data_IF_934733271297
#
_entry.id   IF_934733271297
#
_cell.length_a   1.000
_cell.length_b   1.000
_cell.length_c   1.000
_cell.angle_alpha   90.00
_cell.angle_beta   90.00
_cell.angle_gamma   90.00
#
_symmetry.space_group_name_H-M   'P 1'
#
loop_
_entity.id
_entity.type
_entity.pdbx_description
1 polymer ?
#
# COMPACT_ATOMS: atom_id res chain seq x y z
N UNK A 1 -54.46 -4.54 -2.12
CA UNK A 1 -53.41 -4.17 -2.60
C UNK A 1 -52.84 -4.84 -2.74
N UNK A 2 -52.38 -5.07 -4.14
CA UNK A 2 -50.96 -6.01 -4.10
C UNK A 2 -49.67 -5.41 -4.16
N UNK A 3 -48.67 -5.71 -3.02
CA UNK A 3 -47.77 -5.10 -3.39
C UNK A 3 -46.58 -5.02 -5.00
N UNK A 4 -46.82 -4.17 -5.93
CA UNK A 4 -46.27 -4.24 -6.91
C UNK A 4 -44.48 -4.16 -6.68
N UNK A 5 -43.97 -5.41 -7.33
CA UNK A 5 -42.41 -5.69 -6.84
C UNK A 5 -42.18 -5.12 -8.35
N UNK A 6 -41.62 -3.89 -8.15
CA UNK A 6 -40.74 -2.79 -9.01
C UNK A 6 -39.76 -3.85 -9.38
N UNK A 7 -39.60 -4.36 -10.17
CA UNK A 7 -38.42 -5.12 -10.75
C UNK A 7 -37.42 -4.22 -11.63
N UNK A 8 -36.61 -3.88 -10.90
CA UNK A 8 -35.19 -2.86 -11.70
C UNK A 8 -34.84 -3.85 -13.09
N UNK A 9 -34.76 -3.13 -13.85
CA UNK A 9 -34.60 -4.05 -15.37
C UNK A 9 -32.94 -4.36 -15.22
N UNK A 10 -33.26 -5.88 -15.42
CA UNK A 10 -31.70 -6.76 -14.91
C UNK A 10 -31.04 -6.13 -16.61
N UNK A 11 -29.95 -5.83 -16.38
CA UNK A 11 -28.74 -5.53 -17.22
C UNK A 11 -28.03 -6.76 -17.58
N UNK A 12 -28.74 -6.89 -19.03
CA UNK A 12 -28.61 -8.40 -19.58
C UNK A 12 -26.86 -8.68 -19.86
N UNK A 13 -26.07 -8.07 -18.85
CA UNK A 13 -24.86 -8.13 -18.66
C UNK A 13 -24.45 -9.66 -18.17
N UNK A 14 -23.69 -10.49 -18.79
CA UNK A 14 -23.36 -11.52 -17.81
C UNK A 14 -22.64 -11.11 -16.62
N UNK A 15 -23.04 -11.76 -15.42
CA UNK A 15 -22.50 -11.49 -14.46
C UNK A 15 -20.76 -11.69 -14.01
N UNK A 16 -19.81 -11.29 -13.47
CA UNK A 16 -18.83 -11.62 -12.79
C UNK A 16 -18.69 -12.24 -12.49
N UNK A 17 -17.42 -13.55 -12.76
CA UNK A 17 -17.28 -14.98 -11.80
C UNK A 17 -15.76 -14.26 -11.53
N UNK A 18 -15.76 -13.71 -10.01
CA UNK A 18 -14.68 -13.09 -9.36
C UNK A 18 -14.18 -14.02 -7.95
N UNK A 19 -13.21 -14.19 -7.95
CA UNK A 19 -12.18 -15.45 -7.70
C UNK A 19 -11.25 -14.12 -6.41
N UNK A 20 -12.26 -14.07 -5.03
CA UNK A 20 -11.24 -13.48 -4.00
C UNK A 20 -10.44 -13.25 -3.74
N UNK A 21 -9.64 -12.34 -3.63
CA UNK A 21 -7.98 -12.07 -3.35
C UNK A 21 -8.06 -11.62 -1.97
N UNK A 22 -6.67 -12.19 -1.78
CA UNK A 22 -5.93 -11.88 -0.37
C UNK A 22 -6.13 -10.97 0.18
N UNK A 23 -7.34 -10.84 1.65
CA UNK A 23 -7.39 -9.58 2.46
C UNK A 23 -8.68 -9.13 1.66
N UNK A 24 -9.47 -9.44 0.73
CA UNK A 24 -11.17 -9.29 0.54
C UNK A 24 -12.10 -9.27 1.89
N UNK A 25 -12.50 -7.80 1.79
CA UNK A 25 -13.81 -8.04 2.46
C UNK A 25 -14.95 -8.30 1.80
N UNK A 26 -16.02 -8.57 2.43
CA UNK A 26 -17.97 -8.63 1.30
C UNK A 26 -18.17 -7.55 1.14
N UNK A 27 -18.09 -6.30 1.84
CA UNK A 27 -18.27 -5.00 2.12
C UNK A 27 -17.63 -4.44 0.87
N UNK A 28 -15.93 -4.39 1.04
CA UNK A 28 -15.30 -3.86 0.25
C UNK A 28 -15.36 -4.65 -1.75
N UNK A 29 -15.64 -5.51 -1.68
CA UNK A 29 -16.19 -5.89 -3.16
C UNK A 29 -17.31 -5.59 -3.43
N UNK A 30 -18.67 -5.86 -2.36
CA UNK A 30 -19.56 -5.00 -3.10
C UNK A 30 -19.33 -3.87 -3.57
N UNK A 31 -18.95 -2.88 -2.96
CA UNK A 31 -18.62 -1.61 -3.10
C UNK A 31 -17.59 -1.14 -4.34
N UNK A 32 -17.04 -2.05 -4.78
CA UNK A 32 -15.97 -2.17 -6.07
C UNK A 32 -17.07 -2.47 -7.35
N UNK A 33 -17.38 -3.57 -7.17
CA UNK A 33 -18.56 -3.91 -7.78
C UNK A 33 -20.15 -3.13 -8.10
N UNK A 34 -20.17 -2.57 -7.74
CA UNK A 34 -21.54 -1.26 -7.51
C UNK A 34 -22.50 -1.99 -7.20
N UNK A 35 -22.31 -3.08 -5.81
CA UNK A 35 -23.93 -3.61 -5.70
C UNK A 35 -24.23 -3.93 -4.40
N UNK A 36 -25.15 -4.29 -3.52
CA UNK A 36 -25.13 -4.63 -2.39
C UNK A 36 -24.43 -6.13 -2.13
N UNK A 37 -24.15 -6.47 -0.66
CA UNK A 37 -23.47 -7.49 -0.51
C UNK A 37 -24.45 -9.07 -0.22
N UNK A 38 -25.76 -8.61 -0.26
CA UNK A 38 -27.21 -9.80 -0.37
C UNK A 38 -27.20 -10.16 -1.67
N UNK A 39 -26.24 -9.33 -3.11
CA UNK A 39 -26.84 -9.79 -3.92
C UNK A 39 -25.32 -10.34 -4.37
N UNK A 40 -24.51 -10.73 -3.76
CA UNK A 40 -23.05 -11.78 -4.15
C UNK A 40 -23.74 -12.71 -4.02
N UNK A 41 -23.57 -13.85 -4.38
CA UNK A 41 -23.56 -15.33 -4.45
C UNK A 41 -22.46 -16.01 -4.55
N UNK A 42 -22.36 -17.29 -3.20
CA UNK A 42 -20.98 -18.03 -3.38
C UNK A 42 -21.59 -19.59 -2.33
N UNK A 43 -21.01 -20.44 -2.77
CA UNK A 43 -21.29 -21.14 -2.07
C UNK A 43 -20.55 -21.88 -0.76
N UNK A 44 -19.38 -20.70 -0.36
CA UNK A 44 -19.09 -20.34 1.17
C UNK A 44 -20.04 -19.40 1.97
N UNK A 45 -19.82 -20.11 3.23
CA UNK A 45 -20.60 -18.90 4.34
C UNK A 45 -19.93 -17.65 4.59
N UNK A 46 -20.11 -17.02 3.84
CA UNK A 46 -19.67 -15.04 4.01
C UNK A 46 -19.57 -14.71 5.06
N UNK A 47 -20.56 -15.13 5.91
CA UNK A 47 -21.00 -14.28 7.32
C UNK A 47 -20.06 -14.84 8.17
N UNK A 48 -19.40 -15.48 8.65
CA UNK A 48 -18.52 -16.25 9.42
C UNK A 48 -17.33 -15.65 9.91
N UNK A 49 -16.37 -14.73 8.55
CA UNK A 49 -15.18 -14.38 8.32
C UNK A 49 -15.48 -12.76 7.78
N UNK A 50 -14.18 -12.10 8.91
CA UNK A 50 -14.22 -10.59 8.01
C UNK A 50 -13.17 -10.64 6.90
N UNK A 51 -12.40 -11.59 6.44
CA UNK A 51 -11.84 -11.72 5.42
C UNK A 51 -12.27 -12.94 4.72
N UNK A 52 -12.37 -12.88 3.43
CA UNK A 52 -13.07 -13.92 2.76
C UNK A 52 -11.43 -14.61 1.44
N UNK A 53 -11.64 -16.02 2.28
CA UNK A 53 -10.35 -16.66 2.02
C UNK A 53 -10.13 -16.50 0.34
N UNK A 54 -8.90 -16.42 -0.05
CA UNK A 54 -8.87 -16.34 -1.23
C UNK A 54 -8.58 -17.63 -2.40
N UNK A 55 -9.10 -17.41 -3.43
CA UNK A 55 -10.08 -18.10 -4.19
C UNK A 55 -10.80 -18.55 -4.33
N UNK A 56 -12.00 -17.94 -3.14
CA UNK A 56 -13.35 -18.40 -3.30
C UNK A 56 -14.30 -17.56 -4.37
N UNK A 57 -15.02 -18.45 -4.68
CA UNK A 57 -15.80 -17.87 -6.04
C UNK A 57 -16.91 -17.03 -6.05
N UNK A 58 -17.26 -16.29 -6.33
CA UNK A 58 -18.16 -14.81 -5.92
C UNK A 58 -19.04 -14.78 -7.08
N UNK A 59 -20.22 -14.93 -7.72
CA UNK A 59 -21.12 -14.64 -8.71
C UNK A 59 -21.67 -13.29 -8.07
N UNK A 60 -21.14 -12.21 -9.17
CA UNK A 60 -21.41 -11.17 -9.09
C UNK A 60 -22.42 -10.41 -10.06
N UNK A 61 -23.56 -9.96 -9.93
CA UNK A 61 -24.13 -9.33 -10.76
C UNK A 61 -23.42 -8.13 -10.97
N UNK A 62 -23.23 -8.06 -12.76
CA UNK A 62 -22.62 -6.62 -13.45
C UNK A 62 -24.17 -5.31 -13.74
N UNK A 63 -23.45 -4.19 -12.99
CA UNK A 63 -23.64 -2.99 -12.44
C UNK A 63 -23.49 -2.50 -13.03
N UNK A 64 -22.16 -2.18 -13.68
CA UNK A 64 -21.38 -1.61 -13.91
C UNK A 64 -21.62 -0.48 -15.77
N UNK A 65 -21.74 0.47 -15.38
CA UNK A 65 -22.58 0.88 -17.10
C UNK A 65 -21.64 2.18 -17.33
N UNK A 66 -20.27 2.15 -16.65
CA UNK A 66 -19.32 3.04 -17.05
C UNK A 66 -18.23 2.31 -17.73
N UNK A 67 -17.00 3.00 -18.36
CA UNK A 67 -15.88 2.50 -18.75
C UNK A 67 -14.92 2.37 -17.72
N UNK A 68 -14.15 1.31 -17.67
CA UNK A 68 -13.13 0.78 -16.21
C UNK A 68 -11.65 0.79 -16.99
N UNK A 69 -10.84 1.01 -16.32
CA UNK A 69 -9.33 0.53 -16.63
C UNK A 69 -8.94 -0.21 -16.96
N UNK A 70 -8.05 -0.96 -17.86
CA UNK A 70 -7.74 -2.70 -17.87
C UNK A 70 -7.66 -3.23 -16.79
N UNK A 71 -8.38 -4.77 -16.92
CA UNK A 71 -7.70 -5.44 -16.14
C UNK A 71 -6.69 -6.46 -16.48
N UNK A 72 -5.77 -5.40 -15.96
CA UNK A 72 -4.57 -5.76 -15.91
C UNK A 72 -3.74 -5.86 -14.51
N UNK A 73 -2.76 -6.76 -14.05
CA UNK A 73 -2.63 -6.85 -12.71
C UNK A 73 -1.23 -5.99 -12.87
N UNK A 74 -0.75 -5.33 -12.38
CA UNK A 74 0.60 -4.88 -12.12
C UNK A 74 1.55 -5.20 -11.34
N UNK A 75 1.01 -5.23 -10.68
CA UNK A 75 1.80 -5.65 -9.51
C UNK A 75 1.09 -6.28 -8.02
N UNK A 76 1.75 -7.76 -7.60
CA UNK A 76 1.05 -8.50 -6.77
C UNK A 76 1.05 -7.30 -5.56
N UNK A 77 0.04 -7.64 -4.43
CA UNK A 77 0.08 -6.68 -3.04
C UNK A 77 1.59 -7.23 -2.08
N UNK A 78 1.82 -8.59 -1.68
CA UNK A 78 2.99 -8.65 -1.36
C UNK A 78 4.55 -7.75 -1.95
N UNK A 79 4.34 -7.53 -3.17
CA UNK A 79 5.57 -6.14 -3.86
C UNK A 79 4.82 -5.07 -3.34
N UNK A 80 3.58 -4.74 -3.22
CA UNK A 80 3.63 -3.22 -2.74
C UNK A 80 3.93 -3.20 -1.51
N UNK A 81 3.17 -4.20 0.00
CA UNK A 81 3.83 -3.59 0.91
C UNK A 81 5.06 -4.49 1.27
N UNK A 82 5.80 -3.74 2.64
CA UNK A 82 7.03 -4.76 3.25
C UNK A 82 6.75 -5.93 3.69
N UNK A 83 6.38 -6.80 2.80
CA UNK A 83 6.37 -8.24 3.28
C UNK A 83 7.50 -9.52 2.85
N UNK A 84 7.40 -10.72 3.39
CA UNK A 84 8.24 -11.71 2.86
C UNK A 84 8.85 -11.55 2.11
N UNK A 85 8.73 -11.30 1.05
CA UNK A 85 9.26 -10.60 -0.17
C UNK A 85 10.34 -9.50 -0.22
N UNK A 86 10.56 -8.81 0.72
CA UNK A 86 11.48 -8.14 0.72
C UNK A 86 12.35 -8.00 2.01
N UNK A 87 12.21 -9.39 3.01
CA UNK A 87 13.04 -9.51 3.36
C UNK A 87 14.78 -10.12 2.70
N UNK A 88 15.98 -9.88 2.99
CA UNK A 88 16.66 -10.44 2.53
C UNK A 88 16.91 -9.43 1.14
N UNK A 89 16.44 -8.36 0.75
CA UNK A 89 16.32 -7.31 0.16
C UNK A 89 17.76 -6.68 0.21
N UNK A 90 19.15 -6.50 -0.11
CA UNK A 90 19.96 -4.96 0.32
C UNK A 90 19.95 -4.46 -0.52
N UNK A 91 19.13 -3.32 -0.31
CA UNK A 91 19.12 -1.34 -0.87
C UNK A 91 20.47 -1.14 -1.13
N UNK A 92 21.15 -0.94 -0.03
CA UNK A 92 22.48 -0.81 -0.24
C UNK A 92 23.44 -0.98 -1.47
N UNK A 93 23.96 -2.55 -1.25
CA UNK A 93 24.09 -3.30 -2.35
C UNK A 93 23.49 -3.15 -3.71
N UNK A 94 22.71 -3.35 -3.28
CA UNK A 94 21.27 -3.34 -5.12
C UNK A 94 21.70 -1.41 -5.66
N UNK A 95 21.84 -0.43 -5.24
CA UNK A 95 21.50 0.70 -5.74
C UNK A 95 23.50 1.09 -6.03
N UNK A 96 24.64 0.40 -4.66
CA UNK A 96 25.83 0.44 -5.40
C UNK A 96 25.92 0.12 -6.59
N UNK A 97 25.45 -1.83 -6.80
CA UNK A 97 25.94 -1.92 -8.21
C UNK A 97 25.60 -1.61 -9.62
N UNK A 98 24.32 -0.53 -9.04
CA UNK A 98 23.76 0.06 -10.19
C UNK A 98 24.50 0.73 -10.60
N UNK A 99 25.22 2.03 -9.88
CA UNK A 99 26.16 2.88 -9.59
C UNK A 99 25.18 4.30 -10.77
N UNK A 100 23.76 4.64 -10.28
CA UNK A 100 23.51 5.69 -10.76
C UNK A 100 23.60 6.68 -9.87
N UNK A 101 23.09 7.76 -10.09
CA UNK A 101 22.88 9.00 -9.36
C UNK A 101 22.75 8.54 -7.39
N UNK A 102 22.02 7.73 -7.45
CA UNK A 102 21.20 7.64 -6.07
C UNK A 102 22.41 7.04 -5.12
N UNK A 103 23.84 6.08 -5.99
CA UNK A 103 24.38 5.32 -5.30
C UNK A 103 25.61 6.50 -4.53
N UNK A 104 25.52 7.75 -5.10
CA UNK A 104 26.24 9.01 -4.06
C UNK A 104 25.24 10.57 -3.58
N UNK A 105 24.48 10.24 -4.05
CA UNK A 105 23.41 11.25 -3.25
C UNK A 105 23.15 10.97 -2.09
N UNK A 106 23.12 11.91 -1.09
CA UNK A 106 22.74 12.31 0.36
C UNK A 106 21.74 12.89 0.15
N UNK A 107 20.53 12.57 1.75
CA UNK A 107 19.55 13.39 1.41
C UNK A 107 19.84 13.69 3.09
N UNK A 108 18.67 15.28 3.19
CA UNK A 108 19.32 15.16 4.86
C UNK A 108 17.07 14.73 5.74
N UNK A 109 17.42 14.18 6.33
CA UNK A 109 16.52 13.66 7.08
C UNK A 109 16.67 14.35 8.56
N UNK A 110 15.34 15.03 9.02
CA UNK A 110 15.32 16.08 10.04
C UNK A 110 15.48 15.34 11.12
N UNK A 111 15.03 14.05 11.54
CA UNK A 111 15.43 13.34 12.67
C UNK A 111 16.59 12.50 13.17
N UNK A 112 17.71 12.13 11.86
CA UNK A 112 18.84 11.72 11.93
C UNK A 112 19.71 12.86 11.06
N UNK A 113 19.53 13.60 10.53
CA UNK A 113 20.95 14.63 9.59
C UNK A 113 20.85 14.12 7.79
N UNK A 114 22.21 13.80 7.93
CA UNK A 114 22.29 13.31 6.81
C UNK A 114 22.84 12.11 6.52
N UNK A 115 22.12 11.10 5.30
CA UNK A 115 22.44 10.05 5.20
C UNK A 115 22.50 9.49 3.88
N UNK A 116 23.04 7.91 3.50
CA UNK A 116 22.85 8.02 1.88
C UNK A 116 21.38 7.92 1.31
N UNK A 117 21.72 7.92 0.31
CA UNK A 117 20.30 7.81 -0.94
C UNK A 117 19.23 6.50 -0.33
N UNK A 118 20.54 5.16 -0.65
CA UNK A 118 19.77 4.00 -0.41
C UNK A 118 19.42 3.93 1.33
N UNK A 119 20.04 4.29 1.99
CA UNK A 119 19.23 4.61 3.67
C UNK A 119 17.76 5.48 3.77
N UNK A 120 17.87 6.50 3.08
CA UNK A 120 16.58 7.53 2.84
C UNK A 120 15.68 6.24 2.60
N UNK A 121 15.86 5.85 1.45
CA UNK A 121 15.06 4.51 1.18
C UNK A 121 14.55 3.51 1.83
N UNK A 122 15.43 2.55 2.39
CA UNK A 122 14.99 1.90 3.30
C UNK A 122 14.21 2.45 4.46
N UNK A 123 14.38 3.76 5.01
CA UNK A 123 13.56 4.30 6.02
C UNK A 123 12.52 4.76 5.91
N UNK A 124 12.39 4.91 4.50
CA UNK A 124 10.65 5.02 4.06
C UNK A 124 10.40 3.83 3.62
N UNK A 125 10.49 2.46 3.11
CA UNK A 125 9.88 2.04 3.20
C UNK A 125 9.66 1.22 4.49
N UNK A 126 10.77 1.27 5.33
CA UNK A 126 10.28 0.37 6.44
C UNK A 126 8.98 1.56 7.60
N UNK A 127 9.20 2.75 7.96
CA UNK A 127 8.19 3.48 8.42
C UNK A 127 7.04 3.32 7.54
N UNK A 128 7.04 3.58 6.61
CA UNK A 128 5.49 3.21 6.19
C UNK A 128 4.93 1.75 5.45
N UNK A 129 6.11 0.80 5.65
CA UNK A 129 5.86 -0.68 5.04
C UNK A 129 5.43 -0.64 4.00
N UNK A 130 6.23 0.41 2.91
CA UNK A 130 5.93 -0.28 1.45
C UNK A 130 7.26 -1.18 1.06
N UNK A 131 7.42 -1.77 -0.01
CA UNK A 131 8.63 -2.45 -0.44
C UNK A 131 9.49 -1.57 -1.29
N UNK A 132 10.97 -1.56 -0.63
CA UNK A 132 11.99 -0.92 -1.11
C UNK A 132 12.30 -1.01 -2.09
N UNK A 133 12.18 -1.79 -3.62
CA UNK A 133 11.78 -2.54 -4.86
C UNK A 133 10.88 -1.45 -5.17
N UNK A 134 9.92 -1.31 -4.78
CA UNK A 134 9.03 -0.72 -5.49
C UNK A 134 9.24 1.18 -5.31
N UNK A 135 9.85 1.56 -4.20
CA UNK A 135 10.38 2.73 -3.96
C UNK A 135 11.46 3.18 -5.26
N UNK A 136 12.62 2.11 -4.99
CA UNK A 136 13.37 2.52 -6.37
C UNK A 136 13.22 2.07 -7.46
N UNK A 137 11.89 1.42 -8.41
CA UNK A 137 11.72 0.88 -9.91
C UNK A 137 10.68 2.69 -9.68
N UNK A 138 10.25 3.28 -8.81
CA UNK A 138 9.54 4.58 -8.83
C UNK A 138 10.74 5.60 -9.30
N UNK A 139 11.53 5.65 -8.74
CA UNK A 139 12.97 6.89 -8.64
C UNK A 139 13.33 6.87 -9.64
N UNK A 140 13.48 5.27 -10.32
CA UNK A 140 14.13 5.09 -11.81
C UNK A 140 13.28 5.50 -12.72
N UNK A 141 12.26 4.85 -12.50
CA UNK A 141 10.79 5.50 -13.60
C UNK A 141 10.67 6.79 -13.99
N UNK A 142 10.61 7.51 -12.93
CA UNK A 142 10.10 9.16 -12.68
C UNK A 142 11.38 9.88 -13.37
N UNK A 143 12.81 9.48 -12.27
CA UNK A 143 14.03 10.61 -12.36
C UNK A 143 15.22 9.63 -12.54
N UNK A 144 15.29 8.47 -13.43
CA UNK A 144 16.50 7.61 -13.66
C UNK A 144 17.41 7.86 -12.42
N UNK A 145 16.95 7.70 -11.30
CA UNK A 145 18.48 8.03 -10.42
C UNK A 145 19.34 6.95 -9.99
N UNK A 146 18.42 5.79 -10.26
CA UNK A 146 18.91 4.16 -9.68
C UNK A 146 20.05 3.81 -10.47
N UNK A 147 19.76 3.63 -11.94
CA UNK A 147 20.69 2.69 -12.76
C UNK A 147 21.45 4.20 -13.97
N UNK A 148 20.83 5.64 -13.72
CA UNK A 148 21.75 6.62 -14.59
C UNK A 148 21.82 7.66 -13.63
N UNK A 149 21.71 8.54 -14.67
CA UNK A 149 21.76 10.30 -13.79
C UNK A 149 19.95 10.83 -14.15
N UNK A 150 19.83 11.86 -13.06
CA UNK A 150 18.50 12.59 -13.54
C UNK A 150 18.09 12.98 -14.71
N UNK A 151 17.25 13.08 -15.20
CA UNK A 151 16.81 13.20 -16.59
C UNK A 151 17.20 14.73 -17.32
N UNK A 152 16.35 15.78 -15.81
CA UNK A 152 17.28 17.00 -16.23
C UNK A 152 17.49 17.77 -14.64
N UNK A 153 17.24 18.99 -14.77
CA UNK A 153 17.78 19.46 -13.65
C UNK A 153 16.85 19.58 -12.70
N UNK A 154 14.89 20.12 -12.91
CA UNK A 154 13.80 19.22 -12.30
C UNK A 154 14.23 18.30 -11.69
N UNK A 155 14.04 16.88 -12.19
CA UNK A 155 14.20 15.92 -11.61
C UNK A 155 15.47 15.29 -10.57
N UNK A 156 16.02 16.71 -10.61
CA UNK A 156 17.47 16.74 -9.45
C UNK A 156 16.72 16.78 -8.41
N UNK A 157 15.61 17.91 -8.47
CA UNK A 157 15.14 18.59 -6.68
C UNK A 157 13.98 18.02 -6.95
N UNK A 158 12.99 17.22 -7.80
CA UNK A 158 11.75 17.35 -7.43
C UNK A 158 11.86 15.62 -8.52
N UNK A 159 12.35 14.75 -8.03
CA UNK A 159 12.56 12.99 -8.31
C UNK A 159 11.12 12.21 -8.91
N UNK A 160 9.77 12.81 -8.15
CA UNK A 160 8.55 11.86 -8.53
C UNK A 160 7.75 13.53 -9.72
N UNK A 161 8.59 14.22 -10.50
CA UNK A 161 8.21 14.74 -11.38
C UNK A 161 6.89 16.05 -11.51
N UNK A 162 6.50 16.27 -10.58
CA UNK A 162 6.04 17.13 -10.02
C UNK A 162 6.33 18.62 -8.81
N UNK A 163 6.82 19.89 -9.82
CA UNK A 163 6.77 20.88 -9.36
C UNK A 163 6.31 21.74 -8.38
N UNK A 164 6.56 21.47 -7.14
CA UNK A 164 5.89 22.16 -5.71
C UNK A 164 6.95 22.45 -4.71
N UNK A 165 7.69 23.64 -4.53
CA UNK A 165 8.08 23.78 -3.97
C UNK A 165 8.22 23.11 -2.24
N UNK A 166 6.84 23.28 -1.61
CA UNK A 166 6.78 22.33 -0.68
C UNK A 166 7.68 20.96 -0.38
N UNK A 167 7.37 20.13 -1.64
CA UNK A 167 7.57 19.19 -2.00
C UNK A 167 8.91 18.83 -2.70
N UNK A 168 10.11 19.82 -2.45
CA UNK A 168 11.39 19.86 -3.03
C UNK A 168 12.15 19.07 -2.03
N UNK A 169 12.98 17.67 -2.78
CA UNK A 169 14.05 17.07 -1.99
C UNK A 169 13.58 15.35 -2.15
N UNK A 170 14.10 14.37 -1.98
CA UNK A 170 13.94 13.26 -2.51
C UNK A 170 13.30 12.44 -1.50
N UNK A 171 13.53 12.52 -0.31
CA UNK A 171 12.46 12.11 0.66
C UNK A 171 11.42 12.45 0.96
N UNK A 172 11.22 13.82 0.76
CA UNK A 172 9.96 14.63 0.72
C UNK A 172 8.63 13.95 -0.62
N UNK A 173 9.28 14.07 -1.58
CA UNK A 173 8.67 13.59 -2.67
C UNK A 173 8.19 12.30 -2.54
N UNK A 174 9.03 11.08 -2.43
CA UNK A 174 8.97 9.90 -2.28
C UNK A 174 7.76 9.52 -1.18
N UNK A 175 7.56 10.62 0.29
CA UNK A 175 6.54 10.80 0.98
C UNK A 175 4.85 10.84 0.75
N UNK A 176 5.38 11.87 -0.55
CA UNK A 176 4.27 12.47 -0.92
C UNK A 176 3.75 11.03 -2.02
N UNK A 177 4.38 10.34 -2.56
CA UNK A 177 3.70 8.88 -3.18
C UNK A 177 3.46 8.16 -2.93
N UNK A 178 4.11 7.64 -1.85
CA UNK A 178 3.95 6.73 -0.65
C UNK A 178 2.73 6.78 0.14
N UNK A 179 2.13 8.20 0.47
CA UNK A 179 1.44 8.71 1.33
C UNK A 179 0.18 8.22 -0.07
N UNK A 180 0.26 8.52 -1.14
CA UNK A 180 -1.06 8.69 -2.50
C UNK A 180 -1.13 7.00 -2.55
N UNK A 181 0.22 6.29 -2.48
CA UNK A 181 -0.54 4.90 -2.81
C UNK A 181 -1.07 4.31 -1.74
N UNK A 182 -0.19 4.42 -0.61
CA UNK A 182 -1.10 4.30 0.87
C UNK A 182 -3.19 4.84 0.69
N UNK A 183 -3.21 5.56 0.59
CA UNK A 183 -4.37 6.19 0.13
C UNK A 183 -5.24 5.31 -0.67
N UNK A 184 -4.58 4.32 -1.92
CA UNK A 184 -5.26 3.96 -3.21
C UNK A 184 -5.40 2.56 -2.46
N UNK A 185 -4.44 2.00 -1.74
CA UNK A 185 -4.06 0.45 -1.29
C UNK A 185 -4.86 0.50 -0.30
N UNK A 186 -4.97 0.73 0.58
CA UNK A 186 -5.91 0.80 2.09
C UNK A 186 -7.34 1.27 1.29
N UNK A 187 -7.85 2.51 0.43
CA UNK A 187 -9.27 2.90 0.30
C UNK A 187 -9.70 1.31 -0.69
N UNK A 188 -8.86 0.95 -1.45
CA UNK A 188 -9.31 0.03 -2.13
C UNK A 188 -10.21 -1.07 -1.43
N UNK A 189 -9.02 -1.69 -0.74
CA UNK A 189 -9.34 -2.59 0.34
C UNK A 189 -10.57 -2.42 1.22
N UNK A 190 -10.68 -0.93 2.05
CA UNK A 190 -11.75 -0.90 2.66
C UNK A 190 -12.90 -0.40 1.32
N UNK A 191 -13.02 -0.34 0.31
CA UNK A 191 -14.07 -0.75 -0.97
C UNK A 191 -14.67 1.19 -0.85
N UNK A 192 -13.55 2.01 -0.52
CA UNK A 192 -13.59 3.41 -0.29
C UNK A 192 -13.07 4.18 -1.57
N UNK A 193 -12.41 3.99 -2.21
CA UNK A 193 -11.83 3.59 -3.86
C UNK A 193 -12.09 3.10 -4.90
N UNK A 194 -12.91 3.95 -5.52
CA UNK A 194 -13.49 2.93 -6.59
C UNK A 194 -12.80 3.74 -8.26
N UNK A 195 -12.55 4.57 -8.51
CA UNK A 195 -11.91 5.66 -9.27
C UNK A 195 -10.62 6.56 -9.28
N UNK A 196 -10.03 6.86 -10.36
CA UNK A 196 -8.91 7.50 -10.02
C UNK A 196 -9.52 8.98 -11.03
N UNK A 197 -8.32 9.71 -10.77
CA UNK A 197 -9.00 10.83 -11.36
C UNK A 197 -7.30 11.67 -11.76
N UNK A 198 -7.23 12.20 -13.16
CA UNK A 198 -6.08 12.64 -13.68
C UNK A 198 -6.51 14.34 -13.51
N UNK A 199 -4.97 14.62 -13.34
CA UNK A 199 -4.55 16.55 -13.38
C UNK A 199 -5.83 17.46 -14.15
N UNK A 200 -6.20 17.11 -15.14
CA UNK A 200 -7.09 17.67 -15.86
C UNK A 200 -8.80 17.71 -15.20
N UNK A 201 -8.91 16.68 -14.16
CA UNK A 201 -10.48 16.17 -13.49
C UNK A 201 -11.13 15.61 -14.52
N UNK A 202 -10.61 14.72 -15.67
CA UNK A 202 -11.03 13.78 -15.71
C UNK A 202 -11.12 12.42 -15.09
N UNK A 203 -12.25 11.40 -14.90
CA UNK A 203 -12.28 10.38 -13.64
C UNK A 203 -12.49 9.38 -14.93
N UNK A 204 -11.95 8.09 -14.24
CA UNK A 204 -12.09 6.73 -15.07
C UNK A 204 -12.02 5.59 -13.40
N UNK A 205 -12.90 5.02 -13.96
CA UNK A 205 -13.62 3.90 -12.77
C UNK A 205 -12.49 2.58 -12.68
N UNK A 206 -12.00 2.16 -11.78
CA UNK A 206 -11.11 1.49 -11.41
C UNK A 206 -12.04 -0.13 -12.15
N UNK A 207 -11.39 -1.04 -12.62
CA UNK A 207 -11.69 -2.19 -13.06
C UNK A 207 -12.16 -3.30 -11.44
N UNK A 208 -13.03 -3.60 -11.62
CA UNK A 208 -13.02 -4.11 -9.67
C UNK A 208 -12.72 -5.36 -9.46
N UNK A 209 -11.72 -6.33 -10.55
CA UNK A 209 -11.14 -7.24 -10.21
C UNK A 209 -9.55 -7.18 -10.02
N UNK A 210 -9.58 -5.98 -9.83
CA UNK A 210 -7.91 -5.24 -9.72
C UNK A 210 -7.44 -5.52 -8.76
N UNK A 211 -6.27 -6.03 -7.87
CA UNK A 211 -5.31 -6.27 -6.74
C UNK A 211 -5.23 -4.75 -6.06
N UNK A 212 -5.19 -4.44 -4.75
CA UNK A 212 -4.94 -3.20 -4.20
C UNK A 212 -3.15 -2.56 -4.58
N UNK A 213 -2.09 -3.84 -5.05
CA UNK A 213 -1.04 -3.08 -5.01
C UNK A 213 -1.21 -2.26 -6.59
N UNK A 214 -2.20 -3.13 -7.76
CA UNK A 214 -2.29 -2.66 -8.95
C UNK A 214 -3.29 -1.16 -8.94
N UNK A 215 -3.80 -1.38 -7.88
CA UNK A 215 -4.65 0.16 -7.71
C UNK A 215 -4.14 1.19 -7.33
N UNK A 216 -2.88 1.01 -6.60
CA UNK A 216 -1.96 2.17 -5.94
C UNK A 216 -1.08 2.55 -7.11
N UNK A 217 -0.13 1.70 -7.57
CA UNK A 217 0.28 2.05 -8.85
C UNK A 217 -0.44 2.90 -9.84
N UNK A 218 -1.80 2.54 -10.19
CA UNK A 218 -2.37 3.45 -11.06
C UNK A 218 -3.23 4.50 -10.59
N UNK A 219 -3.41 4.51 -9.31
CA UNK A 219 -3.92 5.97 -8.63
C UNK A 219 -2.46 6.85 -8.95
N UNK A 220 -1.34 6.58 -8.29
CA UNK A 220 0.05 7.52 -8.24
C UNK A 220 0.20 8.17 -9.60
N UNK A 221 0.33 7.03 -10.63
CA UNK A 221 0.76 7.55 -12.04
C UNK A 221 -0.58 8.23 -12.18
N UNK A 222 -1.86 8.54 -11.97
CA UNK A 222 -3.05 9.13 -12.45
C UNK A 222 -2.81 10.45 -12.18
N UNK A 223 -2.20 10.84 -10.85
CA UNK A 223 -1.71 12.23 -9.92
C UNK A 223 -0.67 12.59 -10.63
N UNK A 224 -0.05 11.98 -11.16
CA UNK A 224 1.41 12.82 -11.67
C UNK A 224 1.19 13.18 -13.29
N UNK A 225 0.24 11.81 -14.12
CA UNK A 225 0.60 12.10 -15.59
C UNK A 225 -1.13 12.34 -15.99
N UNK A 226 -1.03 12.72 -17.13
CA UNK A 226 -2.69 13.03 -17.86
C UNK A 226 -2.40 10.82 -18.84
N UNK A 227 -3.98 11.08 -19.02
CA UNK A 227 -4.51 9.51 -19.02
C UNK A 227 -3.99 9.31 -20.05
N UNK A 228 -3.44 9.69 -21.16
CA UNK A 228 -3.08 9.01 -22.39
C UNK A 228 -1.05 8.56 -22.06
N UNK A 229 -0.86 9.66 -21.20
CA UNK A 229 1.12 9.34 -20.44
C UNK A 229 0.67 7.66 -19.20
N UNK A 230 -0.54 8.19 -18.69
CA UNK A 230 -0.69 6.78 -17.97
C UNK A 230 -1.01 5.34 -18.53
N UNK A 231 -1.85 6.04 -19.38
CA UNK A 231 -2.11 4.21 -20.32
C UNK A 231 -0.77 4.07 -20.98
N UNK A 232 0.12 4.62 -21.45
CA UNK A 232 1.39 4.34 -21.71
C UNK A 232 2.76 3.43 -20.80
N UNK A 233 2.11 4.33 -19.29
CA UNK A 233 2.92 3.69 -18.31
C UNK A 233 2.41 2.34 -17.46
N UNK A 234 1.03 2.24 -17.51
CA UNK A 234 0.59 0.85 -17.09
C UNK A 234 1.22 -0.30 -17.95
N UNK A 235 1.29 0.31 -19.17
CA UNK A 235 1.45 -0.91 -19.93
C UNK A 235 2.07 -1.92 -19.51
N UNK A 236 1.87 -3.51 -19.37
CA UNK A 236 2.87 -4.74 -19.36
C UNK A 236 3.72 -4.83 -19.54
N UNK A 237 4.52 -4.47 -20.95
CA UNK A 237 5.49 -5.22 -21.62
C UNK A 237 6.22 -3.62 -21.94
N UNK A 238 5.85 -2.74 -21.93
CA UNK A 238 7.00 -1.20 -22.29
C UNK A 238 6.56 -0.69 -20.87
N UNK A 239 6.10 -0.41 -19.79
CA UNK A 239 5.98 0.76 -18.98
C UNK A 239 6.47 0.43 -17.68
N UNK A 240 6.07 0.96 -16.68
CA UNK A 240 6.28 0.56 -15.64
C UNK A 240 6.52 -0.71 -14.58
N UNK A 241 5.63 -1.97 -15.57
CA UNK A 241 5.70 -2.97 -14.83
C UNK A 241 6.83 -3.70 -15.53
N UNK A 242 7.17 -3.60 -16.71
CA UNK A 242 8.84 -4.25 -17.60
C UNK A 242 9.43 -3.79 -16.80
N UNK A 243 9.21 -2.17 -16.50
CA UNK A 243 10.90 -1.69 -15.91
C UNK A 243 11.10 -2.63 -14.37
N UNK A 244 9.78 -2.69 -13.64
CA UNK A 244 10.07 -3.54 -12.29
C UNK A 244 10.61 -5.05 -12.27
N UNK A 245 10.02 -5.82 -13.48
CA UNK A 245 10.53 -6.34 -14.17
C UNK A 245 12.34 -6.89 -14.01
N UNK A 246 12.10 -5.79 -15.33
CA UNK A 246 13.97 -5.69 -15.69
C UNK A 246 15.18 -5.67 -14.80
N UNK A 247 14.66 -4.13 -13.50
CA UNK A 247 15.43 -4.39 -12.56
C UNK A 247 15.12 -5.11 -11.36
N UNK A 248 14.48 -6.35 -11.30
CA UNK A 248 14.31 -7.19 -9.65
C UNK A 248 13.68 -8.71 -10.24
N UNK A 249 13.27 -8.96 -11.47
CA UNK A 249 12.58 -10.16 -12.14
C UNK A 249 11.61 -10.34 -11.80
N UNK A 250 10.72 -11.46 -12.49
CA UNK A 250 9.40 -11.54 -11.89
C UNK A 250 8.67 -11.24 -10.27
N UNK A 251 7.78 -10.22 -9.87
CA UNK A 251 7.01 -9.73 -9.17
C UNK A 251 6.15 -10.85 -8.69
N UNK A 252 5.11 -11.62 -9.43
CA UNK A 252 4.84 -12.67 -9.15
C UNK A 252 5.28 -14.18 -8.89
N UNK A 253 6.31 -14.49 -9.07
CA UNK A 253 7.21 -16.00 -9.20
C UNK A 253 7.44 -15.26 -7.32
N UNK A 254 7.92 -13.90 -7.12
CA UNK A 254 8.45 -13.79 -5.73
C UNK A 254 7.19 -14.10 -4.83
N UNK A 255 6.13 -13.34 -5.37
CA UNK A 255 4.85 -13.33 -4.19
C UNK A 255 4.37 -14.91 -4.22
N UNK A 256 4.32 -15.31 -5.38
CA UNK A 256 3.85 -17.13 -5.31
C UNK A 256 5.11 -18.04 -4.15
N UNK A 257 5.89 -17.81 -3.96
CA UNK A 257 7.60 -18.60 -3.19
C UNK A 257 6.57 -17.90 -1.73
N UNK A 258 6.09 -17.18 -1.54
CA UNK A 258 5.72 -16.55 0.07
C UNK A 258 4.25 -16.51 0.43
N UNK A 259 3.54 -17.01 -0.73
CA UNK A 259 2.30 -17.34 -0.45
C UNK A 259 1.35 -16.02 -0.14
N UNK A 260 -0.04 -15.99 -0.29
CA UNK A 260 -0.66 -15.07 0.26
C UNK A 260 -0.51 -14.02 1.58
N UNK A 261 -0.63 -12.75 1.58
CA UNK A 261 -0.35 -11.50 2.49
C UNK A 261 -1.33 -12.06 4.28
N UNK A 262 -2.59 -12.49 3.24
CA UNK A 262 -4.02 -13.00 4.44
C UNK A 262 -4.33 -14.59 3.93
N UNK A 263 -3.39 -15.65 4.76
CA UNK A 263 -3.92 -17.03 3.95
C UNK A 263 -5.30 -17.31 4.25
N UNK A 264 -5.38 -18.60 4.14
CA UNK A 264 -7.07 -19.06 4.38
C UNK A 264 -7.10 -19.49 5.77
N UNK A 265 -8.65 -18.90 6.28
CA UNK A 265 -8.81 -19.66 7.57
C UNK A 265 -8.20 -18.30 8.74
N UNK A 266 -7.62 -17.01 8.25
CA UNK A 266 -7.12 -15.90 8.96
C UNK A 266 -8.12 -15.60 9.98
N UNK A 267 -8.10 -15.54 10.92
CA UNK A 267 -9.09 -15.21 12.38
C UNK A 267 -8.22 -14.15 12.96
N UNK A 268 -9.11 -13.07 12.74
CA UNK A 268 -8.42 -11.70 14.04
C UNK A 268 -8.94 -11.78 15.44
N UNK A 269 -7.86 -11.92 16.70
CA UNK A 269 -8.03 -12.66 17.47
C UNK A 269 -9.04 -11.05 18.31
N UNK A 270 -9.97 -11.38 18.73
CA UNK A 270 -10.75 -10.39 19.63
C UNK A 270 -9.52 -9.19 20.54
N UNK A 271 -9.44 -7.98 19.81
CA UNK A 271 -8.44 -6.93 20.16
C UNK A 271 -9.16 -5.67 20.48
N UNK A 272 -8.76 -5.10 21.62
CA UNK A 272 -9.22 -3.69 21.75
C UNK A 272 -8.15 -2.93 21.86
N UNK A 273 -8.46 -1.42 22.03
CA UNK A 273 -7.28 -0.21 21.76
C UNK A 273 -6.99 -0.46 22.97
N UNK A 274 -5.33 0.06 23.14
CA UNK A 274 -4.57 -0.17 24.19
C UNK A 274 -4.48 1.06 25.19
N UNK A 275 -5.79 1.01 25.50
CA UNK A 275 -6.21 2.51 26.56
C UNK A 275 -7.57 2.38 26.62
N UNK A 276 -7.72 2.86 27.69
CA UNK A 276 -9.31 2.80 28.33
C UNK A 276 -10.26 3.10 27.44
N UNK A 277 -11.62 2.63 27.45
CA UNK A 277 -12.69 2.76 26.92
C UNK A 277 -13.20 4.41 27.06
N UNK A 278 -13.27 4.70 25.80
CA UNK A 278 -13.77 6.85 25.97
C UNK A 278 -12.48 7.10 26.14
N UNK A 279 -11.61 6.88 26.44
CA UNK A 279 -10.31 7.74 26.30
C UNK A 279 -9.64 8.52 24.92
N UNK A 280 -9.35 9.37 24.70
CA UNK A 280 -9.26 9.83 23.24
C UNK A 280 -8.18 10.04 22.66
N UNK A 281 -7.16 9.44 21.98
CA UNK A 281 -5.98 9.14 22.10
C UNK A 281 -5.78 9.57 20.13
N UNK A 282 -4.70 10.12 19.88
CA UNK A 282 -4.45 10.45 18.42
C UNK A 282 -3.49 8.98 18.01
N UNK A 283 -3.98 8.61 16.85
CA UNK A 283 -3.55 7.72 15.75
C UNK A 283 -1.85 8.62 15.15
N UNK A 284 -1.06 7.92 15.65
CA UNK A 284 0.33 8.91 15.04
C UNK A 284 1.25 8.27 14.33
N UNK A 285 1.30 7.18 13.94
CA UNK A 285 1.72 6.66 13.10
C UNK A 285 1.81 4.93 12.79
N UNK A 286 2.18 4.20 12.04
CA UNK A 286 1.88 3.02 11.50
C UNK A 286 1.01 2.33 10.02
N UNK A 287 1.37 1.52 9.96
CA UNK A 287 2.31 0.56 10.40
C UNK A 287 3.76 0.10 10.46
N UNK A 288 4.48 0.10 11.12
CA UNK A 288 5.54 0.35 11.26
C UNK A 288 6.68 -0.94 12.11
N UNK A 289 8.13 -1.07 12.06
CA UNK A 289 8.45 -1.76 13.13
C UNK A 289 8.78 -0.85 14.12
N UNK A 290 9.45 -1.60 15.24
CA UNK A 290 9.41 -1.33 17.10
C UNK A 290 10.29 -0.09 16.73
N UNK A 291 10.40 0.70 17.51
CA UNK A 291 11.45 1.78 17.66
C UNK A 291 12.64 1.45 18.16
N UNK A 292 13.30 2.00 17.66
CA UNK A 292 14.98 1.94 18.37
C UNK A 292 16.36 1.14 18.14
N UNK A 293 16.02 -0.03 16.98
CA UNK A 293 17.14 -1.13 17.24
C UNK A 293 17.10 -1.32 15.70
N UNK A 294 17.20 -0.81 14.32
CA UNK A 294 17.29 -1.08 13.28
C UNK A 294 18.53 -0.03 12.43
N UNK A 295 19.54 -0.64 12.57
CA UNK A 295 20.60 -0.14 11.60
C UNK A 295 20.17 -0.76 10.03
N UNK A 296 20.18 -0.04 9.08
CA UNK A 296 20.15 -0.70 7.68
C UNK A 296 20.75 -1.75 8.01
N UNK A 297 22.02 -2.31 7.89
CA UNK A 297 23.08 -3.18 8.06
C UNK A 297 22.32 -4.90 8.83
N UNK A 298 21.35 -4.33 9.32
CA UNK A 298 20.82 -5.78 10.14
C UNK A 298 19.17 -5.73 9.82
N UNK A 299 18.60 -5.18 8.58
CA UNK A 299 17.58 -5.76 8.12
C UNK A 299 17.51 -7.42 7.15
N UNK A 300 18.53 -7.73 7.42
CA UNK A 300 18.86 -9.17 6.60
C UNK A 300 18.83 -10.10 7.89
N UNK A 301 18.79 -9.74 9.19
CA UNK A 301 18.98 -10.61 10.41
C UNK A 301 17.60 -10.80 11.57
N UNK A 302 17.27 -9.64 11.31
CA UNK A 302 16.22 -9.01 12.25
C UNK A 302 14.17 -9.98 11.71
N UNK A 303 14.11 -11.14 11.71
CA UNK A 303 12.60 -11.72 11.82
C UNK A 303 11.63 -10.75 12.58
N UNK A 304 11.90 -9.13 12.32
CA UNK A 304 10.51 -8.40 12.86
C UNK A 304 9.62 -7.85 12.07
N UNK A 305 8.77 -8.14 12.59
CA UNK A 305 7.22 -8.49 11.62
C UNK A 305 7.03 -6.55 11.80
N UNK A 306 6.76 -6.12 10.91
CA UNK A 306 6.01 -4.59 10.69
C UNK A 306 4.68 -4.70 11.00
N UNK A 307 4.00 -4.87 12.54
CA UNK A 307 3.03 -4.90 12.86
C UNK A 307 2.45 -4.02 13.81
N UNK A 308 3.61 -2.62 14.32
CA UNK A 308 3.80 -1.99 15.24
C UNK A 308 2.63 -0.79 15.01
N UNK A 309 1.89 -0.41 15.49
CA UNK A 309 1.05 1.36 15.36
C UNK A 309 1.40 1.97 16.75
N UNK A 310 1.32 3.19 16.39
CA UNK A 310 1.65 4.44 17.58
C UNK A 310 -0.18 5.42 17.75
N UNK A 311 0.05 5.33 19.15
CA UNK A 311 -0.87 5.95 19.94
C UNK A 311 -0.58 7.34 20.55
N UNK A 312 -0.90 8.24 20.40
CA UNK A 312 -0.09 9.30 21.73
C UNK A 312 -1.34 9.66 22.43
N UNK A 313 -1.53 9.75 24.03
CA UNK A 313 -2.69 10.50 24.69
C UNK A 313 -3.11 12.14 24.38
N UNK A 314 -4.56 12.54 24.25
CA UNK A 314 -4.15 13.87 24.69
C UNK A 314 -3.66 14.39 25.26
N UNK A 315 -3.00 15.51 24.88
CA UNK A 315 -1.76 16.42 25.72
C UNK A 315 -2.26 17.84 25.79
N UNK A 316 -1.96 18.50 26.32
CA UNK A 316 -2.08 20.30 26.70
C UNK A 316 -0.93 20.52 25.65
N UNK A 317 0.51 19.61 26.02
CA UNK A 317 1.42 20.03 25.11
C UNK A 317 1.59 19.33 23.76
N UNK A 318 2.51 19.81 23.11
CA UNK A 318 3.13 18.69 21.98
C UNK A 318 4.28 17.94 22.86
N UNK A 319 4.71 16.71 22.01
CA UNK A 319 6.47 16.33 22.60
C UNK A 319 6.62 15.56 23.75
N UNK A 320 7.51 15.13 23.90
CA UNK A 320 7.88 14.49 24.75
C UNK A 320 7.44 14.60 26.41
N UNK A 321 6.49 14.85 26.78
CA UNK A 321 5.68 15.70 27.72
C UNK A 321 4.81 14.11 28.49
N UNK A 322 5.37 13.85 29.84
CA UNK A 322 5.16 12.72 30.82
C UNK A 322 3.70 12.75 30.72
N UNK A 323 2.64 12.10 30.41
CA UNK A 323 1.33 12.12 30.78
C UNK A 323 1.24 10.47 31.33
N UNK A 324 -0.37 11.08 32.58
CA UNK A 324 -0.80 10.04 33.39
C UNK A 324 -1.63 9.26 32.98
N UNK A 325 -1.73 9.13 31.54
CA UNK A 325 -2.87 8.12 30.85
C UNK A 325 -2.38 6.87 30.90
N UNK A 326 -3.41 6.26 31.23
CA UNK A 326 -3.17 4.78 31.01
C UNK A 326 -2.79 3.81 30.07
N UNK A 327 -2.14 2.81 29.67
CA UNK A 327 -2.17 1.78 28.68
C UNK A 327 -2.70 0.61 29.08
N UNK A 328 -3.35 0.04 28.60
CA UNK A 328 -4.27 -1.23 28.81
C UNK A 328 -3.92 -2.71 28.05
N UNK A 329 -3.69 -4.06 28.34
CA UNK A 329 -3.54 -5.23 27.52
C UNK A 329 -4.59 -4.95 26.44
N UNK A 330 -4.09 -4.59 25.42
CA UNK A 330 -5.38 -4.82 24.14
C UNK A 330 -6.37 -6.34 23.91
N UNK A 331 -5.57 -7.31 25.04
CA UNK A 331 -5.89 -8.78 24.84
C UNK A 331 -5.83 -9.51 26.70
N UNK A 332 -6.48 -10.54 26.49
CA UNK A 332 -6.03 -11.59 27.66
C UNK A 332 -4.42 -11.78 27.57
N UNK A 333 -3.65 -11.91 28.47
CA UNK A 333 -2.35 -12.23 28.04
C UNK A 333 -1.69 -12.73 29.43
N UNK A 334 -0.44 -13.20 29.24
CA UNK A 334 1.01 -13.52 30.61
C UNK A 334 2.04 -12.68 30.33
N UNK A 335 1.82 -11.82 31.42
CA UNK A 335 3.27 -10.95 31.34
C UNK A 335 4.60 -11.71 31.54
N UNK A 336 5.37 -11.65 30.44
CA UNK A 336 6.21 -12.28 29.95
C UNK A 336 7.90 -11.90 30.22
N UNK A 337 8.03 -11.01 30.28
CA UNK A 337 8.75 -9.75 30.91
C UNK A 337 8.13 -8.15 31.00
N UNK A 338 8.36 -7.47 31.99
CA UNK A 338 8.86 -6.41 32.54
C UNK A 338 9.65 -5.76 33.09
N UNK A 339 10.35 -4.87 32.84
CA UNK A 339 11.33 -3.93 32.35
C UNK A 339 11.22 -1.99 32.58
N UNK A 340 12.14 -1.78 32.90
CA UNK A 340 12.22 -0.14 33.41
C UNK A 340 12.98 0.52 32.27
N UNK A 341 12.24 1.34 31.92
CA UNK A 341 13.61 1.96 30.34
C UNK A 341 13.80 1.49 29.35
N UNK A 342 12.95 1.10 28.57
CA UNK A 342 13.07 0.59 27.41
C UNK A 342 12.56 1.83 26.26
#
# INVERSE_FOLDING_TARGET
>A
VEPSITTAPLNDAAPFLYYAQSGDMLSAVAARFGVSESEIISDADLTKTTLIDPGTLLVIPNRINEPTTPNVQLLPDAEFVFSATSIGFDTEKFVKDQNGYLSSFRDYLGSVGWVQGYDAIDRLSVENSVSPRLLLALLEYEARWVRGQPIDLLHTEFPMGFNDYHYKGMSVQMTWAINNMSIAYYGWRAGTITHIEFPDGTRLRLDPRLNAGTVAIQYLFSKLHSESQWSQIINPDSGFPALYNEMFGDPWARADLVGPIFPPGLIQPPLVLPFEPGAKWSFTGGPHNGWGQISPSTYGQSHSIYSAIDFAPAAAKSGCVPNDAWVVAAAPGLVIRSENGV
#
